data_IF_588042669342
#
_entry.id   IF_588042669342
#
_cell.length_a   1.000
_cell.length_b   1.000
_cell.length_c   1.000
_cell.angle_alpha   90.00
_cell.angle_beta   90.00
_cell.angle_gamma   90.00
#
_symmetry.space_group_name_H-M   'P 1'
#
loop_
_entity.id
_entity.type
_entity.pdbx_description
1 polymer ?
#
# COMPACT_ATOMS: atom_id res chain seq x y z
N UNK A 1 13.15 17.57 1.31
CA UNK A 1 12.72 18.90 1.66
C UNK A 1 13.17 18.81 3.48
N UNK A 2 12.89 19.64 4.02
CA UNK A 2 13.38 19.52 5.63
C UNK A 2 12.37 18.81 6.10
N UNK A 3 11.10 18.68 5.36
CA UNK A 3 9.71 17.91 5.95
C UNK A 3 10.12 16.10 6.05
N UNK A 4 11.00 15.83 5.19
CA UNK A 4 11.08 14.30 5.06
C UNK A 4 12.40 14.11 5.64
N UNK A 5 13.24 14.97 6.86
CA UNK A 5 14.17 15.05 7.88
C UNK A 5 13.56 14.83 8.81
N UNK A 6 12.32 15.22 8.96
CA UNK A 6 10.94 15.74 10.37
C UNK A 6 10.25 14.06 10.55
N UNK A 7 10.28 13.55 9.26
CA UNK A 7 9.16 12.66 9.30
C UNK A 7 7.95 12.67 9.40
N UNK A 8 7.48 13.89 8.51
CA UNK A 8 6.00 14.95 8.78
C UNK A 8 4.97 14.48 7.87
N UNK A 9 4.35 13.57 8.02
CA UNK A 9 3.11 13.61 6.91
C UNK A 9 1.44 14.42 7.10
N UNK A 10 1.08 14.53 5.97
CA UNK A 10 -0.04 14.77 5.86
C UNK A 10 -0.88 13.94 5.38
N UNK A 11 -2.21 14.45 6.03
CA UNK A 11 -3.30 13.03 4.96
C UNK A 11 -4.81 13.84 4.96
N UNK A 12 -5.55 13.64 4.42
CA UNK A 12 -6.98 13.78 4.06
C UNK A 12 -7.64 12.70 3.77
N UNK A 13 -8.35 12.65 5.52
CA UNK A 13 -9.17 11.62 5.81
C UNK A 13 -10.99 11.61 5.83
N UNK A 14 -11.83 10.77 5.24
CA UNK A 14 -13.08 10.89 5.35
C UNK A 14 -13.66 10.96 7.14
N UNK A 15 -14.17 11.82 7.22
CA UNK A 15 -15.02 11.92 8.65
C UNK A 15 -16.15 11.08 9.31
N UNK A 16 -16.34 10.00 7.81
CA UNK A 16 -17.48 9.00 8.11
C UNK A 16 -17.22 7.13 8.70
N UNK A 17 -17.31 7.42 9.63
CA UNK A 17 -17.11 6.38 10.56
C UNK A 17 -17.26 4.90 9.78
N UNK A 18 -18.27 4.67 8.76
CA UNK A 18 -17.97 3.70 7.79
C UNK A 18 -16.76 3.74 6.99
N UNK A 19 -15.88 4.66 7.06
CA UNK A 19 -14.51 4.71 6.38
C UNK A 19 -13.30 4.48 7.60
N UNK A 20 -13.85 4.32 8.40
CA UNK A 20 -12.60 4.14 9.77
C UNK A 20 -10.94 3.45 9.63
N UNK A 21 -11.74 2.18 8.97
CA UNK A 21 -10.80 0.98 8.86
C UNK A 21 -10.09 1.33 7.26
N UNK A 22 -10.47 2.41 6.42
CA UNK A 22 -9.73 2.62 5.02
C UNK A 22 -8.72 3.77 5.65
N UNK A 23 -9.70 4.71 6.20
CA UNK A 23 -8.86 5.55 6.56
C UNK A 23 -7.59 5.23 7.50
N UNK A 24 -7.58 4.01 8.02
CA UNK A 24 -6.11 3.52 9.15
C UNK A 24 -5.62 2.83 7.58
N UNK A 25 -5.93 2.75 6.47
CA UNK A 25 -4.79 1.97 5.52
C UNK A 25 -4.28 3.30 4.99
N UNK A 26 -4.72 4.18 4.45
CA UNK A 26 -4.41 5.66 3.93
C UNK A 26 -3.66 6.15 5.27
N UNK A 27 -3.66 5.96 6.50
CA UNK A 27 -2.58 6.66 7.59
C UNK A 27 -1.78 5.34 7.93
N UNK A 28 -1.61 4.45 7.35
CA UNK A 28 -0.41 3.53 7.67
C UNK A 28 0.42 3.77 6.51
N UNK A 29 -0.13 4.04 4.95
CA UNK A 29 0.73 4.04 3.91
C UNK A 29 1.48 5.40 4.63
N UNK A 30 1.14 6.50 4.49
CA UNK A 30 1.75 7.79 4.63
C UNK A 30 2.34 7.74 5.78
N UNK A 31 2.40 7.21 7.17
CA UNK A 31 3.48 6.39 7.83
C UNK A 31 4.94 6.36 7.37
N UNK A 32 4.48 5.35 6.79
CA UNK A 32 5.34 4.08 6.14
C UNK A 32 6.55 5.37 5.30
N UNK A 33 6.00 6.17 4.61
CA UNK A 33 6.70 6.78 3.26
C UNK A 33 7.90 7.50 4.82
N UNK A 34 7.24 7.97 6.21
CA UNK A 34 7.82 8.50 7.17
C UNK A 34 9.08 7.65 7.28
N UNK A 35 9.13 6.53 7.10
CA UNK A 35 10.38 5.46 7.14
C UNK A 35 10.67 4.80 6.11
N UNK A 36 10.53 5.53 5.28
CA UNK A 36 11.59 5.70 3.82
C UNK A 36 10.84 4.36 2.29
N UNK A 37 9.63 4.12 2.99
CA UNK A 37 8.99 3.34 1.92
C UNK A 37 8.41 3.74 0.42
N UNK A 38 8.97 3.02 -0.62
CA UNK A 38 8.22 4.02 -1.99
C UNK A 38 7.17 3.44 -2.24
N UNK A 39 6.41 3.88 -2.93
CA UNK A 39 5.22 3.62 -3.79
C UNK A 39 5.44 2.54 -4.58
N UNK A 40 4.17 1.50 -4.49
CA UNK A 40 4.50 0.52 -5.07
C UNK A 40 3.82 0.12 -6.37
N UNK A 41 2.73 1.59 -6.16
CA UNK A 41 1.17 1.68 -7.56
C UNK A 41 2.26 2.72 -9.05
N UNK A 42 1.71 2.40 -10.26
CA UNK A 42 1.78 3.52 -11.18
C UNK A 42 1.31 5.08 -10.97
N UNK A 43 2.11 6.21 -10.75
CA UNK A 43 1.67 7.18 -10.21
C UNK A 43 0.75 8.04 -11.23
N UNK A 44 0.46 7.13 -12.40
CA UNK A 44 -0.72 8.07 -13.63
C UNK A 44 -1.91 7.45 -13.74
N UNK A 45 -1.42 5.83 -13.30
CA UNK A 45 -2.71 5.21 -13.39
C UNK A 45 -3.41 4.88 -12.23
N UNK A 46 -2.25 4.54 -10.86
CA UNK A 46 -2.94 4.11 -9.90
C UNK A 46 -2.79 2.95 -9.56
N UNK A 47 -2.41 1.76 -10.50
CA UNK A 47 -2.64 0.40 -10.51
C UNK A 47 -1.39 -0.27 -10.14
N UNK A 48 -1.23 -1.03 -9.06
CA UNK A 48 -0.42 -1.88 -8.99
C UNK A 48 1.31 -2.82 -9.61
N UNK A 49 2.02 -1.86 -9.57
CA UNK A 49 3.17 -2.32 -10.21
C UNK A 49 3.51 -3.81 -9.92
N UNK A 50 3.42 -4.79 -11.12
CA UNK A 50 3.97 -5.90 -11.08
C UNK A 50 5.37 -6.32 -11.19
N UNK A 51 5.89 -7.13 -10.40
CA UNK A 51 5.74 -7.44 -9.34
C UNK A 51 5.81 -6.81 -7.58
N UNK A 52 6.17 -5.57 -7.82
CA UNK A 52 6.57 -5.30 -6.33
C UNK A 52 5.64 -4.71 -5.62
N UNK A 53 4.46 -4.30 -6.31
CA UNK A 53 3.19 -4.27 -6.16
C UNK A 53 2.21 -4.81 -5.41
N UNK A 54 2.39 -6.46 -5.80
CA UNK A 54 1.70 -7.47 -5.43
C UNK A 54 1.77 -8.28 -4.01
N UNK A 55 0.42 -8.65 -3.45
CA UNK A 55 0.97 -8.93 -1.93
C UNK A 55 1.62 -10.53 -2.41
N UNK A 56 1.30 -11.27 -3.62
CA UNK A 56 1.82 -12.42 -3.34
C UNK A 56 1.90 -12.84 -4.92
N UNK A 57 3.09 -12.45 -5.71
CA UNK A 57 3.04 -12.05 -7.19
C UNK A 57 3.13 -13.43 -7.59
N UNK A 58 4.15 -14.58 -6.92
CA UNK A 58 3.74 -15.99 -7.13
C UNK A 58 2.77 -16.76 -7.06
N UNK A 59 1.63 -16.35 -6.57
CA UNK A 59 0.42 -17.02 -6.33
C UNK A 59 -0.34 -17.65 -8.07
N UNK A 60 -1.10 -18.70 -8.10
CA UNK A 60 -1.02 -18.94 -8.95
C UNK A 60 -2.93 -19.24 -8.61
N UNK A 61 -3.83 -19.07 -9.43
CA UNK A 61 -3.76 -18.23 -10.32
C UNK A 61 -3.53 -16.66 -9.85
N UNK A 62 -2.38 -16.09 -10.49
CA UNK A 62 -2.64 -14.30 -10.31
C UNK A 62 -3.25 -13.79 -9.66
N UNK A 63 -4.49 -13.88 -10.71
CA UNK A 63 -5.45 -12.87 -10.05
C UNK A 63 -7.11 -13.56 -9.71
N UNK A 64 -7.72 -13.45 -8.46
CA UNK A 64 -7.19 -12.08 -8.05
C UNK A 64 -6.55 -12.26 -6.81
N UNK A 65 -5.49 -11.24 -6.93
CA UNK A 65 -4.90 -11.51 -5.24
C UNK A 65 -6.14 -11.15 -4.30
N UNK A 66 -5.41 -12.19 -2.76
CA UNK A 66 -6.20 -12.10 -1.78
C UNK A 66 -6.12 -10.18 -0.91
N UNK A 67 -5.13 -10.07 -1.53
CA UNK A 67 -4.76 -9.03 -0.38
C UNK A 67 -4.10 -8.03 -1.17
N UNK A 68 -3.43 -6.48 -0.57
CA UNK A 68 -2.81 -5.60 -1.37
C UNK A 68 -1.58 -5.95 -0.88
N UNK A 69 -0.35 -5.35 -1.67
CA UNK A 69 0.71 -4.67 -1.23
C UNK A 69 0.07 -3.28 -0.15
N UNK A 70 0.89 -3.25 0.43
CA UNK A 70 0.12 -1.55 1.64
C UNK A 70 0.62 -0.31 0.70
N UNK A 71 1.88 -0.43 0.57
CA UNK A 71 1.96 0.69 -0.26
C UNK A 71 2.09 0.56 -2.05
N UNK A 72 1.07 -0.66 -2.56
CA UNK A 72 0.13 -0.13 -3.28
C UNK A 72 -0.81 0.03 -3.49
N UNK A 73 -1.21 0.16 -2.04
CA UNK A 73 -2.71 0.58 -1.87
C UNK A 73 -4.31 0.02 -2.14
N UNK A 74 -3.33 -0.79 -3.30
CA UNK A 74 -4.95 -1.53 -3.87
C UNK A 74 -4.89 -3.10 -4.14
N UNK A 75 -5.93 -3.84 -4.25
CA UNK A 75 -6.28 -5.40 -4.41
C UNK A 75 -5.96 -5.86 -6.15
N UNK A 76 -5.22 -6.29 -6.67
CA UNK A 76 -5.00 -6.39 -7.79
C UNK A 76 -6.31 -7.83 -8.29
N UNK A 77 -7.57 -7.42 -8.93
CA UNK A 77 -8.37 -7.76 -9.21
C UNK A 77 -7.84 -8.60 -10.29
N UNK A 78 -7.48 -7.85 -11.69
CA UNK A 78 -7.24 -8.42 -12.81
C UNK A 78 -5.98 -7.74 -13.29
N UNK A 79 -5.63 -7.66 -14.69
CA UNK A 79 -4.60 -6.77 -15.04
C UNK A 79 -4.78 -5.48 -15.26
N UNK A 80 -6.08 -4.97 -15.49
CA UNK A 80 -6.92 -3.80 -15.51
C UNK A 80 -7.70 -2.88 -14.09
N UNK A 81 -7.90 -4.26 -13.63
CA UNK A 81 -8.96 -3.76 -12.46
C UNK A 81 -8.08 -3.76 -11.08
N UNK A 82 -8.47 -3.40 -10.13
CA UNK A 82 -8.03 -3.43 -8.99
C UNK A 82 -9.24 -2.60 -8.13
N UNK A 83 -8.84 -2.98 -6.73
CA UNK A 83 -10.00 -2.19 -6.05
C UNK A 83 -9.41 -2.17 -4.18
N UNK A 84 -9.86 -1.11 -3.92
CA UNK A 84 -9.19 -0.88 -2.20
C UNK A 84 -9.71 -1.90 -1.44
N UNK A 85 -8.68 -2.10 -0.15
CA UNK A 85 -8.76 -3.39 0.88
C UNK A 85 -10.08 -2.56 1.48
N UNK A 86 -10.83 -3.01 2.40
CA UNK A 86 -11.63 -2.89 3.63
C UNK A 86 -11.09 -2.48 4.75
N UNK A 87 -10.05 -3.32 5.23
CA UNK A 87 -9.38 -2.97 6.18
C UNK A 87 -7.60 -3.93 6.23
N UNK A 88 -6.95 -2.73 7.12
CA UNK A 88 -5.68 -2.94 7.63
C UNK A 88 -5.18 -4.36 7.46
N UNK A 89 -5.96 -5.51 8.12
CA UNK A 89 -5.76 -7.17 7.65
C UNK A 89 -5.63 -7.67 6.40
N UNK A 90 -6.20 -6.72 5.58
CA UNK A 90 -6.40 -7.15 3.71
C UNK A 90 -5.06 -6.64 3.07
N UNK A 91 -4.10 -5.99 4.21
CA UNK A 91 -2.69 -5.57 3.16
C UNK A 91 -1.56 -6.64 3.98
N UNK A 92 -0.26 -6.49 3.63
CA UNK A 92 0.58 -6.95 3.63
C UNK A 92 1.88 -6.00 2.98
N UNK A 93 2.78 -6.31 4.33
CA UNK A 93 3.93 -5.16 3.62
C UNK A 93 4.92 -6.46 2.70
N UNK A 94 5.28 -6.19 1.58
CA UNK A 94 6.08 -7.22 0.92
C UNK A 94 7.74 -6.94 1.42
N UNK A 95 8.46 -8.24 1.22
CA UNK A 95 10.22 -7.96 1.12
C UNK A 95 10.83 -6.99 0.78
N UNK A 96 10.26 -5.62 -0.22
CA UNK A 96 10.96 -5.02 -0.46
C UNK A 96 10.72 -3.56 0.39
N UNK A 97 9.22 -3.29 0.52
CA UNK A 97 8.80 -2.22 1.23
C UNK A 97 9.14 -2.46 2.95
N UNK A 98 9.09 -4.18 3.29
CA UNK A 98 9.32 -4.57 4.53
C UNK A 98 11.60 -4.10 4.71
N UNK A 99 12.26 -4.38 3.60
CA UNK A 99 13.54 -3.96 3.59
C UNK A 99 13.50 -1.71 3.72
N UNK A 100 12.80 -1.60 2.95
CA UNK A 100 13.00 -0.33 2.53
C UNK A 100 12.35 0.20 4.33
N UNK A 101 11.62 0.16 4.99
CA UNK A 101 11.72 0.75 6.84
C UNK A 101 12.15 -0.42 7.85
N UNK A 102 13.32 -0.40 7.16
CA UNK A 102 14.49 -1.24 7.66
C UNK A 102 13.86 -2.19 8.65
N UNK A 103 12.69 -3.46 8.55
CA UNK A 103 12.37 -3.94 9.26
C UNK A 103 13.36 -5.53 9.50
N UNK A 104 13.92 -5.59 7.98
CA UNK A 104 14.76 -6.65 7.16
C UNK A 104 15.77 -5.97 6.81
N UNK A 105 17.01 -7.06 6.79
CA UNK A 105 18.05 -6.48 6.62
C UNK A 105 18.98 -6.82 5.28
#
# INVERSE_FOLDING_TARGET
>A
TALEKGRIGSVNLFASKKQDSQNNIVLTHELLHAFGATDKYDLQTGQPIYPIGYAKPEQQPRYPQKQAELMAGKIPVSDHENKMPEHLNQTILNHLTAQEVGWLK
#
